data_IF_565428852148
#
_entry.id   IF_565428852148
#
_cell.length_a   1.000
_cell.length_b   1.000
_cell.length_c   1.000
_cell.angle_alpha   90.00
_cell.angle_beta   90.00
_cell.angle_gamma   90.00
#
_symmetry.space_group_name_H-M   'P 1'
#
loop_
_entity.id
_entity.type
_entity.pdbx_description
1 polymer ?
#
# COMPACT_ATOMS: atom_id res chain seq x y z
N UNK A 1 -18.03 -6.86 -18.20
CA UNK A 1 -17.53 -6.07 -17.29
C UNK A 1 -15.74 -5.95 -17.15
N UNK A 2 -15.41 -5.14 -17.18
CA UNK A 2 -13.89 -4.88 -17.36
C UNK A 2 -13.28 -4.10 -16.25
N UNK A 3 -12.22 -4.78 -15.68
CA UNK A 3 -11.68 -3.77 -14.42
C UNK A 3 -10.79 -2.41 -14.86
N UNK A 4 -11.06 -1.65 -15.02
CA UNK A 4 -10.14 -0.05 -14.67
C UNK A 4 -8.70 -0.38 -14.18
N UNK A 5 -8.64 -0.82 -13.73
CA UNK A 5 -7.28 -0.54 -13.04
C UNK A 5 -6.97 -2.12 -12.55
N UNK A 6 -5.46 -2.74 -12.58
CA UNK A 6 -5.31 -4.13 -11.93
C UNK A 6 -5.07 -3.84 -10.84
N UNK A 7 -4.40 -2.94 -10.07
CA UNK A 7 -4.85 -2.94 -8.46
C UNK A 7 -5.98 -3.38 -7.60
N UNK A 8 -7.08 -2.99 -8.32
CA UNK A 8 -8.54 -3.18 -7.58
C UNK A 8 -8.61 -5.15 -7.73
N UNK A 9 -7.90 -5.67 -8.47
CA UNK A 9 -7.90 -6.93 -8.55
C UNK A 9 -7.05 -7.69 -7.19
N UNK A 10 -6.01 -6.98 -6.92
CA UNK A 10 -5.21 -7.85 -5.56
C UNK A 10 -5.82 -6.64 -4.30
N UNK A 11 -6.40 -5.82 -4.83
CA UNK A 11 -7.27 -5.32 -3.30
C UNK A 11 -8.55 -6.00 -2.79
N UNK A 12 -8.88 -6.45 -4.20
CA UNK A 12 -10.57 -7.62 -3.51
C UNK A 12 -9.60 -8.74 -2.92
N UNK A 13 -8.63 -9.30 -3.44
CA UNK A 13 -8.42 -10.56 -3.14
C UNK A 13 -8.06 -10.48 -1.73
N UNK A 14 -7.54 -9.15 -1.53
CA UNK A 14 -6.96 -8.97 0.30
C UNK A 14 -8.23 -8.77 1.06
N UNK A 15 -9.44 -7.74 0.68
CA UNK A 15 -11.03 -7.66 0.71
C UNK A 15 -11.70 -8.63 1.11
N UNK A 16 -11.52 -9.86 0.36
CA UNK A 16 -12.11 -11.66 0.40
C UNK A 16 -11.69 -11.68 1.59
N UNK A 17 -10.71 -12.05 1.71
CA UNK A 17 -9.82 -12.54 3.17
C UNK A 17 -9.98 -11.05 4.43
N UNK A 18 -10.14 -10.57 4.35
CA UNK A 18 -10.53 -9.18 5.26
C UNK A 18 -11.09 -8.12 5.54
N UNK A 19 -12.40 -7.99 5.40
CA UNK A 19 -13.14 -7.02 5.16
C UNK A 19 -12.98 -6.03 5.54
N UNK A 20 -12.40 -5.61 7.32
CA UNK A 20 -12.09 -4.11 7.45
C UNK A 20 -10.75 -4.42 7.12
N UNK A 21 -10.07 -4.06 5.53
CA UNK A 21 -8.59 -3.85 5.52
C UNK A 21 -8.74 -2.47 4.45
N UNK A 22 -7.55 -1.55 5.23
CA UNK A 22 -7.12 0.26 4.82
C UNK A 22 -6.67 -0.17 3.61
N UNK A 23 -7.42 -0.99 2.35
CA UNK A 23 -6.78 -0.75 1.19
C UNK A 23 -6.59 0.32 0.13
N UNK A 24 -7.12 1.33 0.67
CA UNK A 24 -6.91 2.99 -0.03
C UNK A 24 -5.81 3.84 0.29
N UNK A 25 -4.96 3.05 1.45
CA UNK A 25 -3.52 3.36 1.81
C UNK A 25 -2.71 3.03 1.10
N UNK A 26 -2.64 1.55 0.57
CA UNK A 26 -1.53 0.78 -0.35
C UNK A 26 -2.40 1.29 -2.27
N UNK A 27 -3.08 1.98 -2.44
CA UNK A 27 -3.79 2.13 -3.60
C UNK A 27 -2.64 3.05 -4.68
N UNK A 28 -1.92 3.96 -3.97
CA UNK A 28 -1.09 5.03 -4.48
C UNK A 28 0.24 3.93 -4.89
N UNK A 29 0.87 3.17 -4.05
CA UNK A 29 2.15 2.12 -4.59
C UNK A 29 1.51 1.36 -5.72
N UNK A 30 0.35 0.61 -5.33
CA UNK A 30 -0.23 -0.43 -6.10
C UNK A 30 -0.35 0.22 -7.44
N UNK A 31 -1.12 1.23 -7.68
CA UNK A 31 -1.26 1.31 -8.75
C UNK A 31 -0.35 1.97 -9.69
N UNK A 32 1.05 1.88 -9.53
CA UNK A 32 2.22 2.11 -9.82
C UNK A 32 3.22 1.35 -10.50
N UNK A 33 2.98 0.45 -9.75
CA UNK A 33 3.39 -1.65 -9.92
C UNK A 33 2.63 -2.53 -10.36
N UNK A 34 1.68 -2.18 -10.03
CA UNK A 34 0.30 -3.52 -10.67
C UNK A 34 0.21 -3.48 -11.97
N UNK A 35 -0.01 -4.32 -12.84
CA UNK A 35 -0.40 -4.64 -14.22
C UNK A 35 -0.98 -5.60 -14.21
N UNK A 36 -1.92 -5.89 -15.71
CA UNK A 36 -2.73 -7.07 -15.71
C UNK A 36 -1.82 -7.97 -16.16
N UNK A 37 -2.04 -9.13 -15.82
CA UNK A 37 -1.33 -10.95 -16.23
C UNK A 37 -1.36 -10.94 -17.52
N UNK A 38 -0.85 -11.28 -18.19
CA UNK A 38 -0.50 -12.36 -19.28
C UNK A 38 -0.69 -13.89 -19.02
N UNK A 39 -1.82 -14.29 -18.24
CA UNK A 39 -1.63 -15.88 -17.89
C UNK A 39 -3.03 -15.74 -17.85
N UNK A 40 -3.60 -17.20 -17.39
CA UNK A 40 -5.00 -17.91 -17.50
C UNK A 40 -5.60 -17.62 -16.19
N UNK A 41 -6.93 -16.77 -16.39
CA UNK A 41 -7.97 -16.53 -15.37
C UNK A 41 -7.45 -16.96 -13.97
N UNK A 42 -7.60 -18.46 -14.60
CA UNK A 42 -7.20 -18.96 -12.56
C UNK A 42 -5.38 -18.78 -12.27
N UNK A 43 -4.93 -18.57 -12.82
CA UNK A 43 -3.29 -18.62 -12.56
C UNK A 43 -3.01 -17.10 -12.60
N UNK A 44 -4.23 -15.95 -12.94
CA UNK A 44 -3.84 -14.66 -12.54
C UNK A 44 -4.43 -14.50 -11.55
N UNK A 45 -5.86 -15.35 -10.82
CA UNK A 45 -6.30 -15.16 -9.38
C UNK A 45 -5.43 -15.82 -8.19
N UNK A 46 -4.42 -17.23 -8.65
CA UNK A 46 -3.77 -17.69 -7.74
C UNK A 46 -2.64 -16.82 -7.28
N UNK A 47 -1.90 -15.91 -8.25
CA UNK A 47 -1.09 -15.07 -8.20
C UNK A 47 -1.83 -13.49 -7.66
N UNK A 48 -2.72 -13.21 -7.81
CA UNK A 48 -3.28 -11.98 -6.69
C UNK A 48 -3.33 -12.26 -5.25
N UNK A 49 -3.87 -13.49 -5.12
CA UNK A 49 -4.49 -14.15 -3.73
C UNK A 49 -3.25 -13.84 -2.94
N UNK A 50 -1.64 -14.41 -3.47
CA UNK A 50 -0.08 -14.57 -2.91
C UNK A 50 -0.05 -13.02 -2.84
N UNK A 51 -0.07 -12.28 -3.48
CA UNK A 51 0.27 -10.92 -3.45
C UNK A 51 -0.62 -10.77 -2.24
N UNK A 52 -2.05 -10.35 -2.58
CA UNK A 52 -2.67 -9.97 -1.26
C UNK A 52 -2.47 -10.29 0.32
N UNK A 53 -2.35 -11.73 0.57
CA UNK A 53 -1.37 -12.65 1.53
C UNK A 53 -0.33 -11.49 2.01
N UNK A 54 0.83 -11.13 1.26
CA UNK A 54 1.84 -10.17 1.56
C UNK A 54 1.51 -8.76 1.59
N UNK A 55 0.36 -8.35 0.94
CA UNK A 55 -0.08 -7.33 1.55
C UNK A 55 -0.87 -7.12 2.88
N UNK A 56 -1.31 -8.24 3.39
CA UNK A 56 -2.09 -8.42 4.64
C UNK A 56 -0.83 -8.53 5.98
N UNK A 57 -0.15 -9.20 5.52
CA UNK A 57 0.97 -9.42 6.21
C UNK A 57 2.36 -7.79 6.37
N UNK A 58 2.06 -7.05 5.52
CA UNK A 58 2.65 -5.34 5.55
C UNK A 58 1.64 -4.89 6.22
N UNK A 59 0.43 -4.97 6.30
CA UNK A 59 -0.73 -4.25 6.73
C UNK A 59 -0.79 -4.56 8.02
N UNK A 60 -0.69 -5.66 8.85
CA UNK A 60 -0.45 -6.21 10.17
C UNK A 60 0.38 -5.41 10.98
N UNK A 61 2.13 -5.44 9.92
CA UNK A 61 3.18 -4.50 10.83
C UNK A 61 2.93 -2.98 10.56
N UNK A 62 2.39 -3.12 9.81
CA UNK A 62 2.20 -1.09 10.05
C UNK A 62 0.88 -0.56 10.92
N UNK A 63 -0.20 -1.63 11.25
CA UNK A 63 -1.26 -1.30 12.24
C UNK A 63 -0.34 -1.53 13.54
N UNK A 64 0.46 -2.38 13.82
CA UNK A 64 1.79 -2.36 14.92
C UNK A 64 2.08 -0.92 15.40
N UNK A 65 2.93 -0.48 14.33
CA UNK A 65 3.33 0.74 14.45
C UNK A 65 2.59 2.16 14.28
N UNK A 66 0.85 1.88 13.37
CA UNK A 66 -0.13 3.26 14.23
C UNK A 66 -0.23 2.44 15.59
N UNK A 67 -0.16 1.76 16.15
CA UNK A 67 -0.89 1.25 17.44
C UNK A 67 0.42 2.11 18.38
N UNK A 68 1.08 1.78 17.73
CA UNK A 68 2.66 2.98 18.63
C UNK A 68 3.18 4.31 18.81
N UNK A 69 2.54 4.73 17.59
CA UNK A 69 2.09 5.89 17.49
C UNK A 69 0.91 6.47 18.17
N UNK A 70 -0.18 5.61 18.09
CA UNK A 70 -1.14 6.25 19.16
C UNK A 70 -1.03 6.04 20.52
N UNK A 71 -0.28 5.33 21.24
CA UNK A 71 0.05 4.69 22.12
C UNK A 71 1.47 6.12 22.85
N UNK A 72 2.34 6.66 21.74
CA UNK A 72 2.95 7.85 22.05
C UNK A 72 1.92 8.95 21.96
N UNK A 73 0.87 9.34 22.07
CA UNK A 73 0.17 10.46 22.24
C UNK A 73 -0.17 10.99 20.75
N UNK A 74 0.16 10.61 19.51
CA UNK A 74 -0.72 10.90 18.22
C UNK A 74 -1.68 10.96 17.79
N UNK A 75 -2.35 11.85 17.39
CA UNK A 75 -3.98 11.52 17.17
C UNK A 75 -4.23 12.06 16.06
N UNK A 76 -4.40 11.11 14.92
CA UNK A 76 -4.60 11.48 13.48
C UNK A 76 -5.26 10.49 13.08
N UNK A 77 -6.03 10.75 11.98
CA UNK A 77 -6.92 9.80 11.21
C UNK A 77 -5.52 9.09 9.89
N UNK A 78 -5.04 9.77 9.81
CA UNK A 78 -3.54 9.82 8.76
C UNK A 78 -2.55 8.76 9.09
N UNK A 79 -2.57 8.79 10.37
CA UNK A 79 -1.21 7.46 10.71
C UNK A 79 -1.18 6.91 9.58
N UNK A 80 -1.57 6.01 8.84
CA UNK A 80 -1.40 4.81 8.33
C UNK A 80 -1.09 4.99 6.90
N UNK A 81 -1.60 6.44 6.92
CA UNK A 81 -1.23 6.95 5.16
C UNK A 81 0.34 7.12 5.38
N UNK A 82 0.96 8.13 6.43
CA UNK A 82 2.13 8.42 6.93
C UNK A 82 3.17 7.31 6.80
N UNK A 83 2.55 6.09 7.56
CA UNK A 83 3.27 5.01 7.65
C UNK A 83 3.57 4.34 6.31
N UNK A 84 2.24 3.75 5.44
CA UNK A 84 2.58 2.83 4.47
C UNK A 84 3.43 4.25 3.28
N UNK A 85 2.95 5.46 2.82
CA UNK A 85 4.01 6.48 2.13
C UNK A 85 5.14 6.36 2.83
N UNK A 86 5.82 6.13 4.06
CA UNK A 86 7.23 6.61 4.45
C UNK A 86 7.38 5.10 3.81
N UNK A 87 7.23 4.07 3.93
CA UNK A 87 7.60 2.67 3.65
C UNK A 87 7.30 2.22 2.22
N UNK A 88 6.42 3.06 1.24
CA UNK A 88 6.49 2.84 -0.22
C UNK A 88 7.92 3.31 -1.12
N UNK A 89 8.60 2.03 -1.44
CA UNK A 89 9.67 1.71 -2.28
C UNK A 89 9.58 2.61 -3.84
N UNK A 90 8.21 3.36 -4.13
CA UNK A 90 8.34 3.64 -5.24
C UNK A 90 7.68 5.53 -5.27
N UNK A 91 7.50 5.36 -3.78
CA UNK A 91 7.29 7.06 -3.80
C UNK A 91 8.75 7.99 -4.40
N UNK A 92 9.39 7.80 -4.29
CA UNK A 92 10.27 9.03 -4.55
C UNK A 92 10.91 8.51 -6.15
N UNK A 93 10.45 7.48 -6.99
CA UNK A 93 11.26 6.75 -8.50
C UNK A 93 10.39 8.15 -9.05
N UNK A 94 10.45 8.42 -10.19
CA UNK A 94 10.02 9.25 -11.44
C UNK A 94 9.13 8.24 -12.20
N UNK A 95 7.77 8.89 -12.72
CA UNK A 95 6.94 7.66 -13.89
C UNK A 95 6.36 8.81 -14.51
N UNK A 96 7.22 8.50 -15.76
CA UNK A 96 6.32 9.18 -16.77
C UNK A 96 5.51 8.30 -17.37
N UNK A 97 3.98 9.01 -17.83
CA UNK A 97 2.98 8.45 -18.28
C UNK A 97 3.47 7.07 -19.64
N UNK A 98 3.23 6.02 -19.76
CA UNK A 98 3.64 5.28 -20.57
C UNK A 98 4.94 4.35 -20.30
N UNK A 99 5.63 4.66 -19.70
CA UNK A 99 6.70 4.10 -19.16
C UNK A 99 6.16 2.28 -17.95
N UNK A 100 7.25 1.94 -18.36
CA UNK A 100 7.12 0.49 -17.81
C UNK A 100 6.95 0.64 -15.97
N UNK A 101 6.50 -0.62 -15.20
CA UNK A 101 6.22 0.34 -13.81
C UNK A 101 7.63 0.12 -13.08
N UNK A 102 7.83 1.15 -12.65
CA UNK A 102 9.24 1.20 -11.74
C UNK A 102 9.71 -0.25 -11.10
N UNK A 103 8.85 -0.67 -10.36
CA UNK A 103 9.29 -2.51 -10.34
C UNK A 103 8.42 -3.46 -10.50
N UNK A 104 9.08 -4.47 -10.16
CA UNK A 104 7.43 -5.35 -9.97
C UNK A 104 6.48 -5.33 -9.08
N UNK A 105 5.58 -5.85 -9.20
CA UNK A 105 4.77 -6.61 -8.03
C UNK A 105 5.43 -7.13 -6.79
N UNK A 106 6.09 -8.22 -6.86
CA UNK A 106 6.50 -9.03 -6.14
C UNK A 106 8.14 -8.18 -5.53
N UNK A 107 9.32 -7.40 -6.41
CA UNK A 107 9.98 -6.41 -5.82
C UNK A 107 9.13 -5.50 -4.90
N UNK A 108 8.66 -4.76 -5.38
CA UNK A 108 7.73 -3.56 -4.44
C UNK A 108 7.03 -4.46 -3.29
N UNK A 109 6.42 -5.27 -3.16
CA UNK A 109 6.21 -5.99 -1.70
C UNK A 109 7.32 -6.29 -0.65
N UNK A 110 8.20 -6.85 -1.59
CA UNK A 110 9.74 -7.30 -0.92
C UNK A 110 10.40 -6.44 -0.43
N UNK A 111 10.58 -4.99 -1.09
CA UNK A 111 11.11 -4.00 -0.26
C UNK A 111 9.97 -3.20 0.87
N UNK A 112 8.86 -3.02 0.67
CA UNK A 112 7.60 -2.33 1.17
C UNK A 112 7.90 -3.36 2.43
N UNK A 113 8.31 -4.85 2.80
CA UNK A 113 8.49 -5.27 3.81
C UNK A 113 9.66 -5.53 4.66
N UNK A 114 10.70 -5.06 4.42
CA UNK A 114 11.75 -5.03 4.46
C UNK A 114 11.68 -2.93 5.35
N UNK A 115 11.28 -2.16 4.50
CA UNK A 115 10.86 -0.80 4.84
C UNK A 115 10.32 -0.94 6.33
N UNK A 116 8.68 -1.27 5.82
CA UNK A 116 7.93 -1.73 7.35
C UNK A 116 9.05 -1.91 8.95
N UNK A 117 9.03 -3.36 8.37
CA UNK A 117 10.21 -3.90 9.30
C UNK A 117 11.48 -3.07 10.13
N UNK A 118 11.91 -1.84 9.17
CA UNK A 118 12.72 -1.33 9.74
C UNK A 118 12.59 0.79 9.70
N UNK A 119 11.23 0.72 9.90
CA UNK A 119 10.46 1.60 9.98
C UNK A 119 10.39 2.39 11.60
N UNK A 120 10.55 3.09 12.28
CA UNK A 120 10.59 3.88 13.42
C UNK A 120 9.06 4.93 13.38
N UNK A 121 8.29 4.59 14.33
CA UNK A 121 7.14 5.37 14.68
C UNK A 121 7.68 6.78 15.06
N UNK A 122 9.24 6.67 15.72
CA UNK A 122 9.53 8.52 16.45
C UNK A 122 10.04 9.47 15.43
N UNK A 123 10.57 8.58 13.77
CA UNK A 123 10.50 9.52 13.17
C UNK A 123 9.39 10.73 12.54
N UNK A 124 8.39 10.25 12.72
CA UNK A 124 7.53 10.68 12.27
C UNK A 124 6.86 12.11 13.02
N UNK A 125 6.84 13.18 12.14
CA UNK A 125 6.97 14.32 12.71
C UNK A 125 4.83 15.05 12.16
N UNK A 126 4.88 15.98 12.89
CA UNK A 126 3.13 16.23 12.59
C UNK A 126 3.42 17.05 11.42
N UNK A 127 4.18 17.62 10.72
CA UNK A 127 4.10 17.56 9.06
C UNK A 127 3.93 17.17 8.27
N UNK A 128 4.54 15.30 8.55
CA UNK A 128 4.26 14.47 7.71
C UNK A 128 2.36 14.06 7.63
N UNK A 129 1.91 14.45 8.88
CA UNK A 129 0.31 13.86 9.11
C UNK A 129 -0.30 15.52 8.51
N UNK A 130 0.25 16.52 8.24
CA UNK A 130 -0.67 17.49 7.44
C UNK A 130 -0.18 17.89 6.09
N UNK A 131 0.74 17.12 6.07
CA UNK A 131 1.15 16.39 4.42
C UNK A 131 -0.05 15.24 3.94
N UNK A 132 -0.09 14.53 4.61
CA UNK A 132 -0.99 13.41 4.39
C UNK A 132 -2.51 13.84 4.10
N UNK A 133 -2.78 14.58 5.31
CA UNK A 133 -4.44 15.67 5.21
C UNK A 133 -4.35 16.36 3.54
N UNK A 134 -3.45 16.75 3.12
CA UNK A 134 -3.68 17.69 2.12
C UNK A 134 -3.59 17.20 0.64
N UNK A 135 -3.18 15.85 0.94
CA UNK A 135 -2.98 14.62 -0.19
C UNK A 135 -3.71 13.83 -0.29
N UNK A 136 -4.75 13.76 0.62
CA UNK A 136 -5.94 13.08 0.40
C UNK A 136 -7.06 13.41 -0.20
N UNK A 137 -7.39 12.34 -0.81
CA UNK A 137 -8.52 12.79 -1.59
C UNK A 137 -9.78 13.44 -0.99
N UNK A 138 -10.22 14.46 -2.08
CA UNK A 138 -11.53 15.03 -0.93
C UNK A 138 -12.64 13.88 -0.40
N UNK A 139 -13.20 13.91 0.69
CA UNK A 139 -13.97 12.91 0.70
C UNK A 139 -15.59 13.98 0.14
N UNK A 140 -15.47 13.46 -1.11
CA UNK A 140 -17.22 13.48 -1.98
C UNK A 140 -17.97 12.74 -1.44
#
# INVERSE_FOLDING_TARGET
MSFEQPAFLTLGAAYERRDRFAGSSYHSMLRRVDRFLDATVPAALRQREQWAVRLLDIDDRVSAHVKAMQEAGMKSPYLRQVVVARCNPVRWIPQKRGEKPPLTMAEALTRMTANVRKFDPKKVRPQDLAFAAAVAPAEE
#
